data_IF_220831415734
#
_entry.id   IF_220831415734
#
_cell.length_a   1.000
_cell.length_b   1.000
_cell.length_c   1.000
_cell.angle_alpha   90.00
_cell.angle_beta   90.00
_cell.angle_gamma   90.00
#
_symmetry.space_group_name_H-M   'P 1'
#
loop_
_entity.id
_entity.type
_entity.pdbx_description
1 polymer ?
#
# COMPACT_ATOMS: atom_id res chain seq x y z
N UNK A 1 -39.04 37.21 18.69
CA UNK A 1 -38.30 36.18 18.09
C UNK A 1 -38.97 34.70 18.67
N UNK A 2 -38.97 34.94 19.88
CA UNK A 2 -39.39 33.87 20.91
C UNK A 2 -40.63 33.01 20.43
N UNK A 3 -41.66 33.47 20.33
CA UNK A 3 -43.35 32.87 19.48
C UNK A 3 -42.92 32.20 18.13
N UNK A 4 -41.86 32.69 17.34
CA UNK A 4 -41.56 31.90 16.31
C UNK A 4 -41.23 30.53 16.43
N UNK A 5 -40.30 30.28 17.85
CA UNK A 5 -39.79 28.81 17.64
C UNK A 5 -41.20 27.78 18.65
N UNK A 6 -41.77 28.33 19.49
CA UNK A 6 -42.92 27.71 19.72
C UNK A 6 -44.23 27.21 19.01
N UNK A 7 -44.26 27.73 18.41
CA UNK A 7 -45.16 26.79 17.22
C UNK A 7 -44.62 26.14 16.07
N UNK A 8 -43.51 26.10 16.01
CA UNK A 8 -42.95 24.88 14.88
C UNK A 8 -42.62 23.86 16.11
N UNK A 9 -42.31 23.73 17.30
CA UNK A 9 -41.82 22.50 18.10
C UNK A 9 -43.54 22.31 18.14
N UNK A 10 -44.59 22.87 18.32
CA UNK A 10 -46.00 22.47 18.42
C UNK A 10 -46.27 21.90 16.97
N UNK A 11 -46.26 22.22 16.33
CA UNK A 11 -46.30 21.44 14.38
C UNK A 11 -45.70 20.26 14.51
N UNK A 12 -44.81 20.34 15.18
CA UNK A 12 -43.78 18.50 14.97
C UNK A 12 -44.31 17.78 15.53
N UNK A 13 -44.92 18.00 17.26
CA UNK A 13 -45.63 16.85 17.62
C UNK A 13 -46.92 16.95 16.99
N UNK A 14 -47.77 17.46 16.55
CA UNK A 14 -49.01 17.66 15.54
C UNK A 14 -48.59 16.45 14.62
N UNK A 15 -47.58 16.71 13.88
CA UNK A 15 -47.11 15.72 12.81
C UNK A 15 -47.21 14.35 13.01
N UNK A 16 -46.37 14.29 14.07
CA UNK A 16 -45.72 12.94 14.84
C UNK A 16 -46.86 12.43 15.24
N UNK A 17 -48.30 12.95 15.72
CA UNK A 17 -49.34 12.36 16.33
C UNK A 17 -50.09 12.29 15.42
N UNK A 18 -50.35 12.96 14.61
CA UNK A 18 -51.45 12.54 13.30
C UNK A 18 -51.03 11.69 12.10
N UNK A 19 -49.57 11.48 12.03
CA UNK A 19 -48.65 10.36 11.46
C UNK A 19 -49.39 9.11 11.74
N UNK A 20 -49.41 8.91 13.34
CA UNK A 20 -49.67 7.55 13.99
C UNK A 20 -50.91 7.41 14.27
N UNK A 21 -52.00 8.05 14.13
CA UNK A 21 -53.25 8.25 15.08
C UNK A 21 -54.01 6.94 14.29
N UNK A 22 -53.59 7.07 12.88
CA UNK A 22 -54.32 6.47 12.04
C UNK A 22 -54.14 5.21 11.80
N UNK A 23 -52.66 4.52 12.18
CA UNK A 23 -52.08 2.99 11.68
C UNK A 23 -52.21 2.03 12.93
N UNK A 24 -52.36 1.28 12.19
CA UNK A 24 -51.84 -0.40 13.08
C UNK A 24 -50.94 -0.61 13.77
N UNK A 25 -50.71 -0.74 15.05
CA UNK A 25 -49.67 -1.40 15.55
C UNK A 25 -48.28 -1.55 15.18
N UNK A 26 -48.90 -2.68 14.25
CA UNK A 26 -47.75 -2.68 13.30
C UNK A 26 -47.10 -1.80 12.47
N UNK A 27 -47.80 -1.21 11.48
CA UNK A 27 -48.04 0.34 11.01
C UNK A 27 -46.94 1.19 11.64
N UNK A 28 -47.50 1.59 12.93
CA UNK A 28 -47.20 2.67 13.50
C UNK A 28 -45.79 2.33 13.79
N UNK A 29 -45.30 1.21 14.20
CA UNK A 29 -43.85 0.53 15.06
C UNK A 29 -43.06 0.63 13.81
N UNK A 30 -43.38 0.42 12.06
CA UNK A 30 -42.39 0.10 11.41
C UNK A 30 -41.70 1.96 10.55
N UNK A 31 -43.28 2.71 11.12
CA UNK A 31 -42.53 4.18 10.42
C UNK A 31 -41.93 4.74 11.46
N UNK A 32 -42.17 4.17 13.11
CA UNK A 32 -41.61 5.07 13.90
C UNK A 32 -40.31 5.69 13.68
N UNK A 33 -39.13 4.83 13.14
CA UNK A 33 -37.92 5.18 13.14
C UNK A 33 -37.90 6.44 12.43
N UNK A 34 -38.36 5.96 11.20
CA UNK A 34 -37.73 7.15 9.62
C UNK A 34 -39.00 8.57 10.35
N UNK A 35 -39.68 8.27 10.84
CA UNK A 35 -40.73 9.50 11.09
C UNK A 35 -39.88 10.70 12.32
N UNK A 36 -39.45 9.76 13.62
CA UNK A 36 -38.66 10.30 14.27
C UNK A 36 -37.49 11.50 13.79
N UNK A 37 -36.80 10.11 13.10
CA UNK A 37 -35.20 10.66 12.35
C UNK A 37 -35.42 12.33 11.92
N UNK A 38 -36.24 11.95 11.15
CA UNK A 38 -36.73 13.39 9.95
C UNK A 38 -37.65 14.03 10.39
N UNK A 39 -37.94 14.28 11.19
CA UNK A 39 -38.91 14.95 12.34
C UNK A 39 -37.86 15.55 12.97
N UNK A 40 -36.62 14.89 14.29
CA UNK A 40 -36.42 15.75 14.92
C UNK A 40 -34.75 16.40 13.90
N UNK A 41 -34.08 15.75 13.31
CA UNK A 41 -33.47 16.33 12.16
C UNK A 41 -33.71 18.00 11.69
N UNK A 42 -34.86 17.83 11.08
CA UNK A 42 -35.74 19.13 10.72
C UNK A 42 -35.63 19.99 12.11
N UNK A 43 -35.82 19.55 13.19
CA UNK A 43 -35.94 20.74 14.32
C UNK A 43 -34.74 21.09 14.67
N UNK A 44 -33.17 20.34 14.64
CA UNK A 44 -32.02 20.30 14.78
C UNK A 44 -31.37 21.67 13.95
N UNK A 45 -31.68 21.07 12.59
CA UNK A 45 -30.94 22.21 11.70
C UNK A 45 -31.56 23.08 11.64
N UNK A 46 -32.80 23.88 12.78
CA UNK A 46 -32.89 25.11 12.69
C UNK A 46 -32.69 25.73 13.82
N UNK A 47 -32.38 24.98 14.55
CA UNK A 47 -31.46 25.31 16.17
C UNK A 47 -30.26 24.68 16.23
N UNK A 48 -29.04 24.48 15.54
CA UNK A 48 -28.14 24.14 15.85
C UNK A 48 -27.29 24.46 17.30
N UNK A 49 -27.73 25.59 17.64
CA UNK A 49 -26.69 25.78 18.90
C UNK A 49 -27.34 24.97 20.41
N UNK A 50 -28.89 24.51 19.71
CA UNK A 50 -29.47 23.85 21.04
C UNK A 50 -29.92 23.16 21.23
N UNK A 51 -29.57 21.80 20.09
CA UNK A 51 -29.30 20.59 19.80
C UNK A 51 -29.69 19.67 21.17
N UNK A 52 -29.17 20.02 21.88
CA UNK A 52 -29.23 18.75 22.75
C UNK A 52 -30.45 18.71 23.70
N UNK A 53 -30.33 20.54 23.96
CA UNK A 53 -32.19 20.58 24.59
C UNK A 53 -33.12 20.91 23.25
N UNK A 54 -33.18 20.79 21.99
CA UNK A 54 -34.36 19.93 21.38
C UNK A 54 -34.54 18.71 21.47
N UNK A 55 -33.55 17.65 21.33
CA UNK A 55 -33.33 16.14 21.38
C UNK A 55 -34.26 15.71 22.59
N UNK A 56 -33.90 16.50 23.47
CA UNK A 56 -34.51 15.98 24.97
C UNK A 56 -35.75 16.44 25.42
N UNK A 57 -36.25 17.72 24.35
CA UNK A 57 -37.71 17.75 24.85
C UNK A 57 -38.42 16.75 23.70
N UNK A 58 -37.84 16.57 22.73
CA UNK A 58 -38.67 15.58 21.54
C UNK A 58 -38.73 14.56 22.15
N UNK A 59 -37.60 13.68 22.74
CA UNK A 59 -37.57 12.57 23.51
C UNK A 59 -38.86 12.60 24.25
N UNK A 60 -38.81 13.31 25.12
CA UNK A 60 -40.05 13.08 26.34
C UNK A 60 -41.23 13.84 25.95
N UNK A 61 -41.56 14.53 24.36
CA UNK A 61 -43.07 14.47 23.95
C UNK A 61 -43.36 13.50 22.67
N UNK A 62 -42.36 12.84 22.47
CA UNK A 62 -42.41 11.51 21.36
C UNK A 62 -43.28 10.40 22.28
N UNK A 63 -42.21 10.22 23.63
CA UNK A 63 -42.45 8.87 24.40
C UNK A 63 -44.06 9.24 24.55
N UNK A 64 -44.00 10.68 25.16
CA UNK A 64 -45.45 10.79 25.88
C UNK A 64 -46.82 10.94 24.89
N UNK A 65 -46.40 11.04 23.40
CA UNK A 65 -47.73 10.78 22.57
C UNK A 65 -47.76 9.36 22.10
N UNK A 66 -46.33 8.00 22.16
CA UNK A 66 -46.89 7.14 22.20
C UNK A 66 -47.57 6.16 23.55
N UNK A 67 -47.59 6.95 24.46
CA UNK A 67 -47.97 6.48 25.58
C UNK A 67 -50.04 7.21 25.38
N UNK A 68 -50.30 7.99 24.75
CA UNK A 68 -51.10 8.73 24.66
C UNK A 68 -51.86 7.61 23.48
N UNK A 69 -51.41 7.49 22.46
CA UNK A 69 -51.76 6.58 21.36
C UNK A 69 -51.86 4.93 21.70
N UNK A 70 -51.10 4.16 22.95
CA UNK A 70 -51.29 2.89 23.06
C UNK A 70 -50.07 2.24 22.67
N UNK A 71 -49.18 3.03 22.03
CA UNK A 71 -48.09 2.31 21.06
C UNK A 71 -46.54 2.41 22.29
N UNK A 72 -46.57 2.31 23.71
CA UNK A 72 -45.16 2.53 24.37
C UNK A 72 -45.05 1.13 25.26
N UNK A 73 -44.02 0.81 24.47
CA UNK A 73 -43.10 -0.71 24.53
C UNK A 73 -41.83 -0.18 24.19
N UNK A 74 -41.06 -1.16 24.73
CA UNK A 74 -39.54 -1.01 24.98
C UNK A 74 -38.94 -0.89 23.35
N UNK A 75 -39.40 -1.86 22.22
CA UNK A 75 -39.37 -1.49 21.00
C UNK A 75 -39.58 -0.15 20.43
N UNK A 76 -40.58 0.14 20.48
CA UNK A 76 -41.30 1.93 20.01
C UNK A 76 -40.00 2.57 21.14
N UNK A 77 -39.68 2.66 22.16
CA UNK A 77 -39.08 4.00 22.52
C UNK A 77 -37.51 3.51 21.92
N UNK A 78 -37.17 2.55 22.16
CA UNK A 78 -35.50 2.18 21.16
C UNK A 78 -35.23 2.60 20.23
N UNK A 79 -36.72 2.45 18.99
CA UNK A 79 -36.60 3.11 18.03
C UNK A 79 -36.77 4.61 17.68
N UNK A 80 -37.68 5.10 18.53
CA UNK A 80 -37.41 6.33 18.83
C UNK A 80 -36.04 6.75 19.46
N UNK A 81 -35.27 6.66 20.36
CA UNK A 81 -34.29 7.06 20.87
C UNK A 81 -33.03 6.57 20.04
N UNK A 82 -32.65 5.78 18.85
CA UNK A 82 -31.67 5.56 17.61
C UNK A 82 -31.74 6.18 16.79
N UNK A 83 -33.36 6.83 16.24
CA UNK A 83 -33.67 7.81 15.71
C UNK A 83 -33.11 9.26 15.85
N UNK A 84 -33.68 9.69 17.06
CA UNK A 84 -33.12 11.02 17.81
C UNK A 84 -31.40 11.11 17.22
N UNK A 85 -30.72 9.58 18.71
CA UNK A 85 -28.99 9.60 18.01
C UNK A 85 -28.26 9.92 16.50
N UNK A 86 -28.99 9.15 15.92
CA UNK A 86 -28.89 9.40 14.23
C UNK A 86 -29.12 10.31 14.00
N UNK A 87 -30.42 11.49 13.57
CA UNK A 87 -30.45 12.63 13.62
C UNK A 87 -29.50 13.57 14.04
N UNK A 88 -28.69 13.52 15.25
CA UNK A 88 -27.37 14.23 16.31
C UNK A 88 -26.63 14.33 15.78
N UNK A 89 -26.14 13.09 14.96
CA UNK A 89 -24.72 12.62 14.27
C UNK A 89 -24.61 12.51 13.22
N UNK A 90 -25.73 12.49 11.85
CA UNK A 90 -25.75 12.55 10.32
C UNK A 90 -24.97 13.42 9.62
N UNK A 91 -24.75 15.17 10.12
CA UNK A 91 -23.99 15.62 9.73
C UNK A 91 -22.69 15.67 9.40
N UNK A 92 -22.59 15.24 11.00
CA UNK A 92 -21.18 15.41 11.29
C UNK A 92 -20.63 13.67 10.20
N UNK A 93 -21.45 12.42 10.38
CA UNK A 93 -21.05 11.52 9.38
C UNK A 93 -20.55 11.93 7.82
N UNK A 94 -21.41 12.67 7.62
CA UNK A 94 -21.61 13.19 6.14
C UNK A 94 -20.20 14.37 5.55
N UNK A 95 -19.84 14.70 7.27
CA UNK A 95 -18.89 15.61 7.27
C UNK A 95 -17.33 15.16 6.71
N UNK A 96 -17.52 13.90 7.14
CA UNK A 96 -16.73 12.75 7.44
C UNK A 96 -16.17 11.46 6.56
N UNK A 97 -17.52 11.95 5.25
CA UNK A 97 -17.11 11.03 4.14
C UNK A 97 -16.84 12.02 2.83
N UNK A 98 -17.27 13.35 3.10
CA UNK A 98 -16.50 14.07 2.78
C UNK A 98 -15.14 14.37 3.01
N UNK A 99 -14.63 14.50 3.67
CA UNK A 99 -13.19 14.11 4.47
C UNK A 99 -12.44 13.14 3.86
N UNK A 100 -13.09 12.22 3.29
CA UNK A 100 -12.38 10.82 3.12
C UNK A 100 -12.30 11.00 1.70
N UNK A 101 -13.90 11.32 0.96
CA UNK A 101 -12.87 11.88 -0.57
C UNK A 101 -12.07 12.83 -0.56
N UNK A 102 -12.04 14.12 0.16
CA UNK A 102 -10.76 14.87 -0.26
C UNK A 102 -9.70 14.18 0.08
N UNK A 103 -9.47 13.53 1.10
CA UNK A 103 -8.41 12.61 1.23
C UNK A 103 -7.49 11.72 -0.32
N UNK A 104 -8.75 11.31 -0.36
CA UNK A 104 -9.02 10.09 -1.61
C UNK A 104 -8.05 11.00 -3.06
N UNK A 105 -9.09 11.85 -3.10
CA UNK A 105 -8.43 13.18 -4.22
C UNK A 105 -7.03 13.82 -3.91
N UNK A 106 -6.79 14.24 -2.86
CA UNK A 106 -5.22 14.16 -2.87
C UNK A 106 -3.88 13.09 -2.71
N UNK A 107 -4.50 11.87 -2.81
CA UNK A 107 -3.38 11.32 -2.61
C UNK A 107 -3.50 10.97 -4.41
N UNK A 108 -4.40 10.94 -5.25
CA UNK A 108 -4.44 10.79 -6.72
C UNK A 108 -3.76 12.10 -6.82
N UNK A 109 -3.80 13.60 -6.60
CA UNK A 109 -2.80 14.32 -6.92
C UNK A 109 -1.24 14.41 -6.58
N UNK A 110 -1.00 13.85 -5.36
CA UNK A 110 -0.08 13.60 -5.00
C UNK A 110 0.87 11.83 -5.70
N UNK A 111 0.43 11.57 -6.14
CA UNK A 111 0.17 9.93 -7.36
C UNK A 111 0.74 10.81 -8.58
N UNK A 112 -0.31 11.36 -9.15
CA UNK A 112 -0.08 12.12 -10.22
C UNK A 112 0.83 13.24 -10.40
N UNK A 113 1.46 13.79 -9.37
CA UNK A 113 2.70 14.93 -9.54
C UNK A 113 3.92 13.47 -9.08
N UNK A 114 4.16 13.04 -8.33
CA UNK A 114 5.16 11.89 -7.91
C UNK A 114 5.70 11.21 -9.96
N UNK A 115 4.53 10.78 -10.31
CA UNK A 115 4.88 10.32 -12.03
C UNK A 115 5.13 11.42 -12.72
N UNK A 116 4.83 13.20 -12.67
CA UNK A 116 5.29 13.95 -13.85
C UNK A 116 6.53 14.04 -13.50
N UNK A 117 7.23 14.26 -12.19
CA UNK A 117 8.35 14.94 -11.36
C UNK A 117 9.17 13.40 -12.25
N UNK A 118 8.70 11.83 -12.04
CA UNK A 118 9.59 11.21 -12.82
C UNK A 118 9.79 11.41 -14.35
N UNK A 119 8.90 11.50 -14.75
CA UNK A 119 9.20 11.88 -16.55
C UNK A 119 9.62 12.43 -16.73
N UNK A 120 9.47 13.54 -16.41
CA UNK A 120 10.36 14.86 -16.29
C UNK A 120 11.90 14.70 -15.84
N UNK A 121 12.18 14.16 -14.97
CA UNK A 121 13.62 13.33 -14.45
C UNK A 121 14.39 12.31 -15.50
N UNK A 122 13.37 11.51 -16.04
CA UNK A 122 13.97 10.67 -16.87
C UNK A 122 14.00 11.34 -18.51
N UNK A 123 12.90 12.22 -18.80
CA UNK A 123 13.09 12.88 -20.17
C UNK A 123 14.54 13.62 -20.14
N UNK A 124 15.04 14.56 -19.27
CA UNK A 124 16.13 15.16 -19.19
C UNK A 124 17.17 13.91 -18.93
N UNK A 125 17.43 13.37 -18.51
CA UNK A 125 18.31 12.16 -18.51
C UNK A 125 18.19 10.92 -20.08
N UNK A 126 17.48 11.20 -20.86
CA UNK A 126 17.38 11.06 -22.15
C UNK A 126 18.16 11.92 -22.81
N UNK A 127 17.65 12.93 -22.93
CA UNK A 127 18.03 14.39 -23.27
C UNK A 127 19.95 14.61 -23.68
N UNK A 128 19.97 14.31 -22.08
CA UNK A 128 21.29 14.65 -21.69
C UNK A 128 22.45 13.56 -22.35
N UNK A 129 21.92 12.36 -22.09
CA UNK A 129 22.50 11.18 -22.69
C UNK A 129 23.13 11.28 -24.16
N UNK A 130 21.76 11.65 -24.58
CA UNK A 130 22.54 11.69 -26.19
C UNK A 130 22.83 12.84 -26.73
N UNK A 131 22.80 13.82 -25.88
CA UNK A 131 24.07 15.22 -26.06
C UNK A 131 25.46 14.71 -25.91
N UNK A 132 25.70 14.17 -24.73
CA UNK A 132 26.66 13.12 -24.04
C UNK A 132 27.28 12.80 -25.19
N UNK A 133 26.85 11.83 -25.16
CA UNK A 133 27.10 10.58 -26.64
C UNK A 133 27.83 11.52 -28.15
N UNK A 134 26.95 12.68 -28.35
CA UNK A 134 27.14 13.22 -29.55
C UNK A 134 28.51 14.24 -29.33
N UNK A 135 28.76 14.17 -28.02
CA UNK A 135 30.41 14.80 -27.99
C UNK A 135 31.49 14.52 -27.95
N UNK A 136 32.46 15.47 -28.58
CA UNK A 136 34.00 15.26 -28.91
C UNK A 136 34.71 14.39 -27.63
N UNK A 137 34.28 14.14 -26.47
CA UNK A 137 35.29 13.89 -25.42
C UNK A 137 34.18 13.15 -24.99
N UNK A 138 33.49 11.98 -25.15
CA UNK A 138 32.87 10.79 -25.13
C UNK A 138 33.61 10.05 -24.11
N UNK A 139 35.09 9.67 -25.10
CA UNK A 139 35.65 8.55 -24.43
C UNK A 139 36.36 8.82 -23.22
N UNK A 140 36.08 10.24 -22.60
CA UNK A 140 37.19 10.75 -21.53
C UNK A 140 36.55 10.62 -20.29
N UNK A 141 35.16 10.46 -20.28
CA UNK A 141 34.23 10.52 -19.00
C UNK A 141 33.14 9.44 -18.81
N UNK A 142 33.69 8.18 -19.91
CA UNK A 142 32.77 7.01 -20.34
C UNK A 142 32.64 6.06 -18.74
N UNK A 143 33.87 6.07 -17.92
CA UNK A 143 33.64 5.40 -16.73
C UNK A 143 32.56 6.35 -15.84
N UNK A 144 32.66 7.87 -16.04
CA UNK A 144 32.19 9.18 -14.96
C UNK A 144 31.03 9.15 -15.39
N UNK A 145 30.60 8.79 -16.45
CA UNK A 145 28.35 8.60 -16.91
C UNK A 145 28.11 8.10 -15.87
N UNK A 146 28.74 6.97 -15.47
CA UNK A 146 28.16 5.76 -14.72
C UNK A 146 27.95 5.76 -13.69
N UNK A 147 28.98 7.02 -13.18
CA UNK A 147 28.55 7.02 -11.80
C UNK A 147 27.19 8.59 -11.52
N UNK A 148 27.13 9.45 -12.60
CA UNK A 148 25.80 10.38 -12.42
C UNK A 148 24.69 9.53 -13.23
N UNK A 149 24.64 8.30 -12.81
CA UNK A 149 23.57 7.08 -12.96
C UNK A 149 23.02 7.03 -11.45
N UNK A 150 23.67 7.76 -10.79
CA UNK A 150 22.89 8.18 -9.19
C UNK A 150 21.65 8.99 -9.95
N UNK A 151 21.12 9.00 -10.54
CA UNK A 151 19.65 8.96 -11.17
C UNK A 151 18.91 7.90 -10.69
N UNK A 152 19.48 6.64 -10.35
CA UNK A 152 18.21 5.93 -9.87
C UNK A 152 18.21 5.78 -8.31
N UNK A 153 18.36 7.13 -8.12
CA UNK A 153 18.06 7.50 -6.48
C UNK A 153 16.20 7.50 -5.86
N UNK A 154 15.22 8.42 -7.08
CA UNK A 154 14.18 8.38 -6.86
C UNK A 154 12.74 6.57 -7.68
N UNK A 155 13.69 6.22 -8.46
CA UNK A 155 13.14 4.94 -8.88
C UNK A 155 14.01 3.83 -7.69
N UNK A 156 14.89 3.94 -6.89
CA UNK A 156 15.07 3.26 -5.64
C UNK A 156 14.52 3.97 -4.46
N UNK A 157 14.27 4.75 -4.65
CA UNK A 157 13.41 5.24 -3.38
C UNK A 157 11.52 4.93 -3.61
N UNK A 158 10.82 4.89 -4.60
CA UNK A 158 10.13 4.32 -5.03
C UNK A 158 9.29 2.38 -4.95
N UNK A 159 10.89 1.75 -4.96
CA UNK A 159 11.36 0.79 -4.65
C UNK A 159 11.11 0.49 -3.50
N UNK A 160 11.65 1.41 -2.98
CA UNK A 160 11.79 1.31 -1.33
C UNK A 160 9.87 1.53 -0.38
N UNK A 161 9.47 2.58 -1.14
CA UNK A 161 8.54 2.64 -0.77
C UNK A 161 7.20 2.13 -1.14
N UNK A 162 7.57 0.73 -2.12
CA UNK A 162 6.25 -0.10 -2.99
C UNK A 162 6.89 -1.34 -1.55
N UNK A 163 7.99 -1.93 -1.77
CA UNK A 163 7.97 -2.89 -1.10
C UNK A 163 7.90 -3.12 0.44
N UNK A 164 8.01 -1.14 1.40
CA UNK A 164 7.44 -1.50 2.46
C UNK A 164 5.84 -1.30 2.50
N UNK A 165 5.11 -1.11 1.58
CA UNK A 165 3.91 -0.55 1.67
C UNK A 165 3.40 -2.09 1.23
N UNK A 166 3.53 -3.33 0.64
CA UNK A 166 3.39 -4.44 0.37
C UNK A 166 3.83 -5.36 1.36
N UNK A 167 5.03 -4.82 1.66
CA UNK A 167 5.80 -6.09 3.10
C UNK A 167 4.67 -5.65 4.62
N UNK A 168 4.68 -4.84 4.91
CA UNK A 168 3.97 -4.30 6.04
C UNK A 168 2.14 -4.65 5.83
N UNK A 169 1.60 -4.74 4.70
CA UNK A 169 0.33 -5.23 4.05
C UNK A 169 0.32 -6.70 4.74
N UNK A 170 1.77 -7.34 4.02
CA UNK A 170 1.49 -8.90 4.28
C UNK A 170 1.33 -9.18 5.85
N UNK A 171 2.14 -8.30 6.50
CA UNK A 171 2.47 -8.72 8.11
C UNK A 171 0.98 -8.45 8.77
N UNK A 172 0.16 -7.35 8.13
CA UNK A 172 -1.10 -7.09 8.72
C UNK A 172 -2.42 -8.13 8.46
N UNK A 173 -1.86 -8.29 7.10
CA UNK A 173 -2.61 -9.92 6.88
C UNK A 173 -2.47 -11.14 7.69
N UNK A 174 -1.26 -11.19 7.95
CA UNK A 174 -0.35 -12.59 8.87
C UNK A 174 -1.01 -13.89 8.09
N UNK A 175 -0.90 -13.42 7.10
CA UNK A 175 -1.17 -14.95 6.56
C UNK A 175 0.14 -15.64 5.59
N UNK A 176 0.74 -16.69 5.81
CA UNK A 176 1.67 -17.46 4.35
C UNK A 176 2.46 -16.55 4.56
N UNK A 177 3.07 -15.46 5.57
CA UNK A 177 3.79 -14.63 5.57
C UNK A 177 5.79 -14.71 4.78
N UNK A 178 5.59 -15.61 5.31
CA UNK A 178 7.09 -16.68 3.92
C UNK A 178 6.31 -16.70 2.54
N UNK A 179 5.60 -17.44 2.28
CA UNK A 179 4.96 -17.50 0.78
C UNK A 179 5.13 -16.22 0.19
N UNK A 180 4.04 -15.45 0.53
CA UNK A 180 3.36 -14.27 0.24
C UNK A 180 4.47 -13.24 -0.09
N UNK A 181 5.42 -13.29 1.23
CA UNK A 181 6.84 -11.86 0.87
C UNK A 181 7.65 -12.42 -0.05
N UNK A 182 7.72 -13.62 -0.08
CA UNK A 182 8.88 -14.53 -1.18
C UNK A 182 7.94 -14.20 -2.66
N UNK A 183 7.22 -13.97 -3.23
CA UNK A 183 6.67 -14.09 -4.59
C UNK A 183 6.54 -12.38 -4.61
N UNK A 184 5.99 -11.52 -3.49
CA UNK A 184 6.45 -9.98 -3.49
C UNK A 184 7.63 -9.49 -3.66
N UNK A 185 8.37 -9.59 -3.42
CA UNK A 185 10.07 -9.71 -3.40
C UNK A 185 10.35 -10.02 -4.98
N UNK A 186 10.53 -11.27 -5.03
CA UNK A 186 10.38 -11.95 -6.58
C UNK A 186 9.79 -11.05 -7.52
N UNK A 187 8.41 -10.77 -8.11
CA UNK A 187 7.95 -9.66 -8.81
C UNK A 187 8.87 -8.35 -8.58
N UNK A 188 8.99 -7.85 -7.58
CA UNK A 188 9.40 -6.39 -7.50
C UNK A 188 10.66 -6.35 -7.95
N UNK A 189 11.79 -7.29 -7.31
CA UNK A 189 13.35 -7.63 -7.78
C UNK A 189 13.04 -7.98 -9.67
N UNK A 190 12.49 -8.72 -9.84
CA UNK A 190 12.34 -9.17 -11.24
C UNK A 190 11.45 -8.36 -12.21
N UNK A 191 11.01 -7.47 -12.06
CA UNK A 191 10.18 -6.29 -12.51
C UNK A 191 10.80 -5.10 -12.74
N UNK A 192 11.82 -4.97 -11.30
CA UNK A 192 12.72 -3.55 -11.21
C UNK A 192 14.56 -4.09 -12.11
N UNK A 193 14.28 -5.28 -12.19
CA UNK A 193 15.87 -5.86 -13.13
C UNK A 193 15.33 -5.99 -14.60
N UNK A 194 13.93 -6.10 -15.40
CA UNK A 194 13.73 -6.20 -16.19
C UNK A 194 13.26 -4.49 -16.86
N UNK A 195 12.86 -3.37 -16.13
CA UNK A 195 12.59 -2.19 -16.77
C UNK A 195 13.67 -1.11 -16.96
N UNK A 196 15.05 -2.11 -16.41
CA UNK A 196 16.56 -1.73 -16.36
C UNK A 196 17.62 -2.41 -17.27
N UNK A 197 18.54 -1.35 -17.53
CA UNK A 197 19.79 -2.44 -18.28
C UNK A 197 20.34 -3.49 -17.17
N UNK A 198 20.12 -4.31 -17.75
CA UNK A 198 21.08 -5.76 -17.00
C UNK A 198 22.52 -5.81 -16.77
N UNK A 199 22.42 -5.44 -15.95
CA UNK A 199 23.67 -4.82 -14.88
C UNK A 199 24.11 -5.11 -13.37
N UNK A 200 25.13 -6.01 -13.66
CA UNK A 200 25.54 -7.10 -11.97
C UNK A 200 25.15 -5.61 -11.02
N UNK A 201 25.58 -4.95 -10.90
CA UNK A 201 26.29 -3.90 -9.85
C UNK A 201 24.51 -3.53 -9.63
N UNK A 202 24.02 -3.10 -10.56
CA UNK A 202 22.22 -2.69 -10.34
C UNK A 202 21.50 -3.69 -10.20
N UNK A 203 21.72 -5.12 -10.09
CA UNK A 203 20.92 -6.03 -9.94
C UNK A 203 21.18 -6.49 -8.31
N UNK A 204 22.37 -6.17 -7.47
CA UNK A 204 22.95 -5.72 -6.25
C UNK A 204 22.35 -4.92 -5.53
N UNK A 205 22.33 -3.87 -5.93
CA UNK A 205 21.60 -2.45 -5.61
C UNK A 205 19.98 -2.80 -5.22
N UNK A 206 19.27 -2.79 -6.69
CA UNK A 206 18.00 -3.61 -6.67
C UNK A 206 17.37 -4.83 -4.87
N UNK A 207 18.51 -5.35 -5.40
CA UNK A 207 18.37 -6.67 -4.17
C UNK A 207 18.46 -5.88 -2.80
N UNK A 208 19.71 -5.21 -2.79
CA UNK A 208 19.94 -4.23 -1.59
C UNK A 208 18.84 -3.80 -1.09
N UNK A 209 17.84 -2.93 -1.85
CA UNK A 209 17.02 -1.85 -1.16
C UNK A 209 15.95 -3.39 -0.78
N UNK A 210 15.61 -4.08 -1.43
CA UNK A 210 14.08 -5.15 -1.23
C UNK A 210 14.75 -5.17 0.13
N UNK A 211 15.91 -6.17 0.31
CA UNK A 211 16.44 -6.88 1.33
C UNK A 211 16.15 -5.60 2.01
N UNK A 212 16.77 -4.83 2.18
CA UNK A 212 16.94 -3.91 3.42
C UNK A 212 15.66 -3.41 4.07
N UNK A 213 14.76 -2.98 3.26
CA UNK A 213 13.53 -2.49 3.53
C UNK A 213 12.40 -3.96 4.73
N UNK A 214 12.60 -4.73 3.90
CA UNK A 214 12.02 -5.94 4.92
C UNK A 214 13.04 -6.67 6.03
N UNK A 215 14.24 -6.28 6.32
CA UNK A 215 15.26 -6.26 7.47
C UNK A 215 15.15 -5.23 8.43
N UNK A 216 14.82 -4.19 8.07
CA UNK A 216 14.40 -2.73 8.77
C UNK A 216 12.55 -3.28 9.60
N UNK A 217 11.65 -3.91 8.60
CA UNK A 217 10.19 -4.19 9.08
C UNK A 217 10.12 -5.57 9.89
N UNK A 218 11.01 -6.36 9.55
CA UNK A 218 11.45 -7.89 10.62
C UNK A 218 12.17 -7.43 12.25
N UNK A 219 12.74 -6.24 11.77
CA UNK A 219 13.62 -5.91 13.22
C UNK A 219 12.74 -5.15 14.23
N UNK A 220 11.44 -4.60 13.89
CA UNK A 220 10.34 -3.79 14.39
C UNK A 220 9.56 -4.87 14.48
N UNK A 221 9.23 -6.00 13.34
CA UNK A 221 8.37 -6.86 14.25
C UNK A 221 8.52 -8.21 14.48
N UNK A 222 9.43 -8.32 15.97
CA UNK A 222 9.36 -9.71 16.41
C UNK A 222 9.00 -10.84 15.92
N UNK A 223 7.82 -10.76 15.90
CA UNK A 223 6.72 -12.00 15.73
C UNK A 223 6.82 -12.81 14.42
N UNK A 224 7.35 -12.25 13.32
CA UNK A 224 7.03 -12.37 11.94
C UNK A 224 8.42 -12.29 11.20
N UNK A 225 9.84 -12.22 12.07
CA UNK A 225 10.74 -11.67 11.65
C UNK A 225 11.32 -12.76 10.93
N UNK A 226 11.14 -13.74 11.24
CA UNK A 226 11.89 -15.31 10.62
C UNK A 226 11.29 -15.42 9.12
N UNK A 227 9.90 -15.52 9.12
CA UNK A 227 8.99 -15.82 7.86
C UNK A 227 9.25 -15.19 6.93
N UNK A 228 9.38 -13.48 7.31
CA UNK A 228 9.52 -11.81 6.38
C UNK A 228 11.05 -12.59 5.79
N UNK A 229 12.22 -12.56 6.50
CA UNK A 229 13.63 -12.51 6.47
C UNK A 229 13.77 -13.76 5.17
N UNK A 230 13.14 -15.12 5.67
CA UNK A 230 13.52 -16.10 5.00
C UNK A 230 12.25 -15.86 3.50
N UNK A 231 11.06 -15.33 3.35
CA UNK A 231 10.32 -15.40 2.15
C UNK A 231 11.12 -14.43 1.83
N UNK A 232 11.47 -13.14 1.70
CA UNK A 232 12.21 -12.02 1.24
C UNK A 232 13.39 -12.68 0.32
N UNK A 233 14.46 -12.97 1.36
CA UNK A 233 15.51 -13.49 0.50
C UNK A 233 15.18 -14.38 -0.71
N UNK A 234 14.49 -15.98 -0.35
CA UNK A 234 13.79 -16.27 -1.00
C UNK A 234 13.44 -15.88 -2.41
N UNK A 235 12.50 -14.97 -2.10
CA UNK A 235 11.66 -13.94 -3.31
C UNK A 235 12.96 -13.34 -3.65
N UNK A 236 13.73 -12.72 -3.66
CA UNK A 236 14.71 -11.93 -3.72
C UNK A 236 15.65 -12.94 -5.04
N UNK A 237 15.74 -14.04 -4.59
CA UNK A 237 16.75 -14.69 -5.68
C UNK A 237 16.12 -15.25 -6.31
N UNK A 238 15.04 -15.69 -6.56
CA UNK A 238 14.04 -16.23 -7.71
C UNK A 238 14.00 -15.16 -8.53
N UNK A 239 13.31 -13.94 -7.96
CA UNK A 239 13.19 -12.34 -8.95
C UNK A 239 15.05 -12.66 -9.65
N UNK A 240 16.01 -12.34 -9.17
CA UNK A 240 17.18 -12.32 -9.96
C UNK A 240 17.41 -13.87 -10.98
N UNK A 241 17.27 -14.91 -10.31
CA UNK A 241 16.96 -15.96 -11.48
C UNK A 241 16.37 -16.00 -12.87
N UNK A 242 15.06 -15.44 -12.44
CA UNK A 242 14.01 -15.23 -13.65
C UNK A 242 14.11 -14.21 -14.42
N UNK A 243 15.10 -13.00 -13.89
CA UNK A 243 15.68 -12.44 -14.80
C UNK A 243 16.70 -12.31 -15.50
N UNK A 244 17.65 -13.45 -15.22
CA UNK A 244 18.61 -13.63 -16.27
C UNK A 244 18.54 -14.99 -17.10
N UNK A 245 17.28 -15.76 -16.61
CA UNK A 245 16.91 -16.77 -17.51
C UNK A 245 15.69 -15.97 -19.04
N UNK A 246 15.18 -14.66 -18.55
CA UNK A 246 14.52 -14.07 -19.73
C UNK A 246 15.97 -13.38 -19.71
N UNK A 247 16.58 -12.61 -19.82
CA UNK A 247 18.28 -12.12 -20.40
C UNK A 247 18.99 -13.35 -20.87
N UNK A 248 19.12 -14.29 -20.82
CA UNK A 248 19.53 -15.80 -21.37
C UNK A 248 18.44 -15.52 -22.60
N UNK A 249 17.14 -15.57 -22.58
CA UNK A 249 16.29 -16.03 -23.84
C UNK A 249 16.71 -14.74 -24.49
N UNK A 250 16.69 -13.32 -24.18
CA UNK A 250 16.86 -12.32 -25.41
C UNK A 250 18.22 -12.29 -25.74
N UNK A 251 19.23 -12.82 -25.26
CA UNK A 251 20.45 -12.96 -26.43
C UNK A 251 20.46 -14.35 -27.06
N UNK A 252 19.67 -14.92 -27.03
CA UNK A 252 19.53 -15.91 -28.31
C UNK A 252 19.18 -15.70 -29.61
N UNK A 253 18.79 -14.34 -29.68
CA UNK A 253 18.26 -13.00 -30.87
C UNK A 253 19.03 -12.12 -31.21
N UNK A 254 20.11 -12.19 -30.19
CA UNK A 254 21.40 -10.92 -30.89
C UNK A 254 22.20 -11.36 -31.58
N UNK A 255 22.10 -10.38 -32.90
CA UNK A 255 22.78 -10.06 -34.39
C UNK A 255 24.53 -10.30 -34.14
N UNK A 256 24.89 -10.22 -33.12
CA UNK A 256 26.73 -9.84 -33.39
C UNK A 256 27.21 -10.68 -32.00
N UNK A 257 28.06 -11.50 -32.25
CA UNK A 257 29.12 -12.34 -30.96
C UNK A 257 29.49 -11.65 -29.92
N UNK A 258 30.40 -10.32 -30.43
CA UNK A 258 30.81 -9.54 -29.45
C UNK A 258 29.98 -8.77 -28.34
N UNK A 259 29.09 -8.86 -28.80
CA UNK A 259 27.84 -8.08 -27.80
C UNK A 259 26.83 -8.91 -26.90
N UNK A 260 26.95 -10.13 -27.37
CA UNK A 260 26.79 -11.68 -26.42
C UNK A 260 27.81 -11.80 -25.30
N UNK A 261 28.97 -12.07 -25.65
CA UNK A 261 29.96 -12.23 -24.67
C UNK A 261 30.31 -10.81 -23.95
N UNK A 262 30.54 -9.77 -24.19
CA UNK A 262 30.12 -9.03 -23.10
C UNK A 262 29.12 -8.46 -22.26
N UNK A 263 27.88 -9.12 -22.82
CA UNK A 263 26.41 -8.49 -22.07
C UNK A 263 25.96 -10.23 -20.72
N UNK A 264 27.06 -11.16 -21.34
CA UNK A 264 26.73 -12.91 -20.32
C UNK A 264 27.94 -12.36 -19.15
N UNK A 265 28.69 -11.36 -19.48
CA UNK A 265 29.96 -11.58 -18.34
C UNK A 265 29.40 -11.14 -17.16
N UNK A 266 27.95 -10.22 -17.02
CA UNK A 266 27.10 -9.68 -16.16
C UNK A 266 26.74 -10.70 -15.23
N UNK A 267 26.51 -12.02 -15.88
CA UNK A 267 25.69 -13.03 -15.44
C UNK A 267 26.94 -13.84 -14.54
N UNK A 268 28.02 -13.83 -14.80
CA UNK A 268 29.00 -14.71 -13.96
C UNK A 268 29.40 -13.81 -12.67
N UNK A 269 29.23 -15.07 -11.88
CA UNK A 269 29.40 -14.74 -10.13
C UNK A 269 28.37 -14.13 -9.82
N UNK A 270 27.35 -13.67 -10.03
CA UNK A 270 26.52 -12.98 -9.33
C UNK A 270 25.58 -13.72 -7.98
N UNK A 271 25.79 -15.00 -7.73
CA UNK A 271 25.39 -15.67 -6.81
C UNK A 271 26.15 -15.77 -5.45
N UNK A 272 27.97 -15.28 -6.17
CA UNK A 272 28.95 -15.12 -4.83
C UNK A 272 28.30 -13.72 -4.04
N UNK A 273 28.48 -12.79 -5.08
CA UNK A 273 28.04 -11.60 -5.16
C UNK A 273 26.83 -11.13 -4.29
N UNK A 274 25.51 -12.20 -4.71
CA UNK A 274 24.37 -12.02 -3.95
C UNK A 274 24.43 -12.50 -2.28
N UNK A 275 25.63 -13.12 -2.13
CA UNK A 275 25.86 -14.00 -0.81
C UNK A 275 27.01 -13.18 0.13
N UNK A 276 27.55 -12.51 -0.99
CA UNK A 276 28.76 -11.25 -0.23
C UNK A 276 27.93 -10.36 -0.06
N UNK A 277 26.29 -9.62 -0.69
CA UNK A 277 25.63 -9.07 -0.63
C UNK A 277 24.98 -9.00 1.10
N UNK A 278 24.38 -10.17 0.71
CA UNK A 278 23.85 -10.45 2.63
C UNK A 278 24.63 -10.83 3.72
N UNK A 279 25.94 -10.92 3.83
CA UNK A 279 26.83 -11.05 4.53
C UNK A 279 27.20 -9.59 5.20
N UNK A 280 27.12 -8.58 3.84
CA UNK A 280 27.70 -7.38 4.42
C UNK A 280 26.71 -6.27 5.05
N UNK A 281 25.78 -6.26 4.10
CA UNK A 281 23.72 -6.16 4.54
C UNK A 281 23.84 -6.24 6.18
N UNK A 282 23.98 -7.74 6.12
CA UNK A 282 23.31 -8.21 7.67
C UNK A 282 24.46 -7.71 9.17
N UNK A 283 25.51 -7.45 8.68
CA UNK A 283 26.47 -6.75 9.59
C UNK A 283 26.49 -5.57 10.05
N UNK A 284 25.22 -4.82 8.99
CA UNK A 284 24.53 -3.33 9.70
C UNK A 284 23.44 -3.39 10.39
N UNK A 285 22.85 -4.64 10.40
CA UNK A 285 21.21 -5.11 10.70
C UNK A 285 21.17 -5.41 12.13
N UNK A 286 20.07 -4.71 13.24
CA UNK A 286 20.03 -5.52 14.43
C UNK A 286 19.69 -7.19 14.55
N UNK A 287 19.11 -7.54 15.88
CA UNK A 287 18.12 -8.72 15.94
C UNK A 287 16.86 -8.22 16.27
N UNK A 288 16.10 -9.08 15.69
CA UNK A 288 16.55 -10.84 15.67
C UNK A 288 16.64 -10.86 14.47
N UNK A 289 17.09 -9.88 13.00
CA UNK A 289 17.46 -10.52 11.55
C UNK A 289 18.63 -10.92 11.61
N UNK A 290 19.17 -9.97 12.28
CA UNK A 290 20.60 -10.23 12.31
C UNK A 290 21.32 -12.15 13.01
N UNK A 291 20.68 -12.20 13.76
CA UNK A 291 20.56 -13.75 14.16
C UNK A 291 19.61 -14.69 12.94
N UNK A 292 18.89 -14.38 12.68
CA UNK A 292 18.28 -15.66 11.83
C UNK A 292 18.74 -15.31 10.23
N UNK A 293 19.09 -14.15 9.91
CA UNK A 293 20.32 -14.78 8.41
C UNK A 293 21.37 -14.98 8.66
N UNK A 294 22.50 -15.15 9.69
CA UNK A 294 23.39 -15.18 10.10
C UNK A 294 23.30 -16.74 10.18
N UNK A 295 22.06 -17.60 10.83
CA UNK A 295 22.05 -18.72 11.03
C UNK A 295 21.65 -19.39 9.35
N UNK A 296 21.00 -18.62 8.61
CA UNK A 296 20.20 -19.24 7.35
C UNK A 296 21.79 -19.44 6.80
N UNK A 297 22.56 -18.35 6.76
CA UNK A 297 24.00 -18.08 5.76
C UNK A 297 24.96 -19.28 6.56
N UNK A 298 24.57 -20.10 7.74
CA UNK A 298 25.83 -21.45 8.48
C UNK A 298 25.11 -22.58 7.81
N UNK A 299 23.76 -22.59 7.78
CA UNK A 299 23.00 -23.87 8.06
C UNK A 299 22.21 -24.30 6.57
N UNK A 300 21.40 -23.31 6.03
CA UNK A 300 20.84 -23.10 5.22
C UNK A 300 20.91 -23.26 3.35
N UNK A 301 22.15 -22.53 3.80
CA UNK A 301 22.86 -21.71 2.17
C UNK A 301 22.80 -22.58 0.65
N UNK A 302 23.21 -24.00 1.32
CA UNK A 302 23.53 -25.01 0.43
C UNK A 302 22.20 -25.40 -0.26
N UNK A 303 21.39 -25.83 0.41
CA UNK A 303 19.66 -25.60 -0.39
C UNK A 303 19.26 -24.47 -0.96
N UNK A 304 18.81 -23.43 -0.55
CA UNK A 304 18.41 -22.06 -0.87
C UNK A 304 19.26 -21.58 -2.20
N UNK A 305 20.37 -21.75 -2.48
CA UNK A 305 21.22 -21.39 -3.07
C UNK A 305 21.20 -22.35 -4.42
N UNK A 306 21.12 -23.44 -4.80
CA UNK A 306 21.57 -24.54 -5.48
C UNK A 306 21.36 -24.38 -7.22
N UNK A 307 19.92 -23.99 -6.89
CA UNK A 307 19.57 -23.93 -8.43
C UNK A 307 19.88 -22.79 -8.84
N UNK A 308 20.33 -21.32 -8.31
CA UNK A 308 21.30 -20.49 -8.60
C UNK A 308 22.46 -20.57 -9.06
N UNK A 309 22.91 -21.34 -8.47
CA UNK A 309 24.35 -21.40 -8.79
C UNK A 309 24.27 -22.40 -9.68
N UNK A 310 23.50 -23.37 -10.63
CA UNK A 310 22.86 -24.16 -11.36
C UNK A 310 23.04 -23.07 -12.22
N UNK A 311 22.00 -22.55 -12.73
CA UNK A 311 21.79 -21.19 -13.98
C UNK A 311 23.08 -20.09 -14.40
N UNK A 312 23.95 -19.92 -12.93
CA UNK A 312 24.92 -18.84 -13.33
C UNK A 312 26.03 -19.96 -13.76
N UNK A 313 26.69 -20.87 -13.19
CA UNK A 313 27.45 -22.14 -13.71
C UNK A 313 26.88 -22.46 -15.49
N UNK A 314 25.47 -22.72 -15.61
CA UNK A 314 25.39 -23.05 -16.86
C UNK A 314 25.57 -21.53 -18.37
N UNK A 315 25.52 -20.65 -17.74
CA UNK A 315 25.44 -19.82 -18.37
C UNK A 315 27.11 -19.23 -18.70
N UNK A 316 28.11 -19.40 -17.82
CA UNK A 316 29.66 -19.43 -17.71
C UNK A 316 30.22 -20.79 -18.95
N UNK A 317 29.17 -21.91 -18.76
CA UNK A 317 30.32 -23.11 -19.59
C UNK A 317 29.29 -22.80 -20.91
N UNK A 318 28.55 -21.80 -21.44
CA UNK A 318 27.81 -21.10 -22.56
C UNK A 318 28.96 -20.27 -22.77
N UNK A 319 29.31 -19.37 -22.30
CA UNK A 319 30.46 -18.08 -22.88
C UNK A 319 32.15 -18.86 -23.28
N UNK A 320 31.98 -20.00 -22.05
CA UNK A 320 33.52 -20.64 -22.48
C UNK A 320 33.35 -21.26 -24.23
N UNK A 321 32.13 -21.96 -24.29
CA UNK A 321 32.37 -22.14 -25.63
C UNK A 321 31.90 -21.57 -27.08
N UNK A 322 31.90 -20.15 -26.81
CA UNK A 322 31.60 -18.97 -28.00
C UNK A 322 32.90 -18.03 -27.86
N UNK A 323 33.99 -18.29 -26.78
CA UNK A 323 35.48 -17.96 -27.05
C UNK A 323 35.90 -18.60 -27.67
#
# INVERSE_FOLDING_TARGET
>A
MYFKKEGKMKNTLIIFENSLSNLGKDEASDLLEDLSFNLAYKQISHNPHETKKVLNSLLVEFLTILKKLDFFDDENVTKVIKALVKASIVDAQNSLYEYISEAELLNKQIENQKNLIKNQISDNFFEFENILQECSFCDEFSGGLNDAILFDIEMLGILKETAESAFLTTLEKAEDIELTSSEIAKNLVYNAICEAHFEKERILKISSIILNTAFEIANESMAYAKDLCLGVIKGTRDGIVLAMEKFKASLTYANFEEDVSLKSKELIGIEDDFIALLKKEIQLQNDPCKSIVENLLEHELDNLFAKFRRLAGESREQLILVL
#
